data_IF_742513933723
#
_entry.id   IF_742513933723
#
_cell.length_a   1.000
_cell.length_b   1.000
_cell.length_c   1.000
_cell.angle_alpha   90.00
_cell.angle_beta   90.00
_cell.angle_gamma   90.00
#
_symmetry.space_group_name_H-M   'P 1'
#
loop_
_entity.id
_entity.type
_entity.pdbx_description
1 polymer ?
#
# COMPACT_ATOMS: atom_id res chain seq x y z
N UNK A 1 -5.96 -15.18 7.70
CA UNK A 1 -5.96 -14.92 6.30
C UNK A 1 -4.14 -15.22 5.67
N UNK A 2 -4.89 -15.63 4.56
CA UNK A 2 -3.43 -16.42 4.00
C UNK A 2 -2.38 -15.44 3.31
N UNK A 3 -0.96 -15.31 3.15
CA UNK A 3 -0.16 -14.45 2.41
C UNK A 3 -0.97 -13.68 0.78
N UNK A 4 -0.98 -14.91 0.31
CA UNK A 4 -1.69 -14.83 -0.84
C UNK A 4 -3.11 -13.95 -0.75
N UNK A 5 -3.72 -14.02 0.13
CA UNK A 5 -4.96 -12.97 0.22
C UNK A 5 -4.83 -11.59 0.34
N UNK A 6 -3.98 -11.77 1.62
CA UNK A 6 -3.05 -10.28 2.00
C UNK A 6 -2.59 -9.61 0.59
N UNK A 7 -1.66 -10.43 -0.25
CA UNK A 7 -1.59 -10.21 -1.43
C UNK A 7 -2.16 -9.71 -2.56
N UNK A 8 -3.19 -10.40 -2.63
CA UNK A 8 -4.42 -9.78 -3.60
C UNK A 8 -5.10 -8.24 -3.05
N UNK A 9 -5.15 -8.20 -2.14
CA UNK A 9 -6.03 -6.96 -0.97
C UNK A 9 -4.84 -5.80 -1.62
N UNK A 10 -3.79 -6.14 -1.42
CA UNK A 10 -2.53 -4.74 -1.61
C UNK A 10 -3.07 -4.38 -2.81
N UNK A 11 -2.44 -5.98 -3.70
CA UNK A 11 -2.78 -5.16 -5.35
C UNK A 11 -4.24 -4.49 -5.76
N UNK A 12 -4.96 -4.78 -5.40
CA UNK A 12 -6.44 -4.25 -5.35
C UNK A 12 -6.50 -2.84 -4.64
N UNK A 13 -6.35 -3.00 -3.58
CA UNK A 13 -6.36 -1.35 -2.94
C UNK A 13 -4.88 -0.70 -4.41
N UNK A 14 -3.98 -1.04 -4.11
CA UNK A 14 -2.85 0.20 -5.67
C UNK A 14 -3.47 -0.09 -6.21
N UNK A 15 -4.31 -1.04 -7.21
CA UNK A 15 -4.94 -0.70 -8.25
C UNK A 15 -6.04 1.06 -8.12
N UNK A 16 -6.78 0.13 -6.90
CA UNK A 16 -8.06 1.46 -6.73
C UNK A 16 -7.15 3.18 -6.48
N UNK A 17 -5.95 3.15 -5.44
CA UNK A 17 -5.75 4.16 -5.29
C UNK A 17 -5.25 5.19 -6.43
N UNK A 18 -4.69 4.46 -7.52
CA UNK A 18 -3.89 5.05 -8.43
C UNK A 18 -4.25 5.16 -9.72
N UNK A 19 -5.36 4.88 -10.18
CA UNK A 19 -6.74 4.66 -11.14
C UNK A 19 -6.76 6.29 -11.89
N UNK A 20 -6.11 7.37 -11.11
CA UNK A 20 -6.45 9.03 -11.43
C UNK A 20 -5.01 9.84 -11.13
N UNK A 21 -4.14 8.90 -10.78
CA UNK A 21 -2.55 9.77 -10.04
C UNK A 21 -1.61 8.64 -10.41
N UNK A 22 -0.72 9.52 -10.75
CA UNK A 22 0.46 8.92 -10.92
C UNK A 22 1.23 8.80 -10.16
N UNK A 23 1.55 9.62 -9.09
CA UNK A 23 2.34 9.18 -7.78
C UNK A 23 1.56 9.76 -6.76
N UNK A 24 1.71 9.13 -5.20
CA UNK A 24 1.45 9.37 -3.96
C UNK A 24 2.47 9.38 -2.95
N UNK A 25 2.05 10.44 -2.42
CA UNK A 25 2.71 10.18 -0.77
C UNK A 25 2.61 9.33 -0.22
N UNK A 26 3.42 8.42 0.54
CA UNK A 26 3.72 7.51 2.27
C UNK A 26 2.19 7.98 2.77
N UNK A 27 2.44 9.14 3.12
CA UNK A 27 0.96 9.64 3.66
C UNK A 27 -0.24 9.52 3.30
N UNK A 28 -0.37 9.86 1.73
CA UNK A 28 -1.81 10.00 1.25
C UNK A 28 -2.09 8.11 0.89
N UNK A 29 -1.31 7.46 0.77
CA UNK A 29 -1.16 6.01 1.33
C UNK A 29 -1.61 5.30 2.29
N UNK A 30 -1.86 6.04 3.30
CA UNK A 30 -1.77 4.99 4.26
C UNK A 30 -3.29 5.94 4.90
N UNK A 31 -3.25 7.32 4.80
CA UNK A 31 -4.78 7.82 4.73
C UNK A 31 -6.26 7.25 3.95
N UNK A 32 -5.66 6.71 2.43
CA UNK A 32 -6.33 5.69 1.72
C UNK A 32 -6.48 4.30 2.10
N UNK A 33 -5.91 4.14 3.11
CA UNK A 33 -5.74 2.33 3.46
C UNK A 33 -6.47 2.47 4.22
N UNK A 34 -6.70 3.42 5.33
CA UNK A 34 -7.24 3.39 6.39
C UNK A 34 -8.67 3.78 6.01
N UNK A 35 -8.86 4.55 5.04
CA UNK A 35 -10.54 5.00 4.75
C UNK A 35 -10.86 3.93 4.12
N UNK A 36 -10.00 2.88 3.05
CA UNK A 36 -10.60 1.75 2.75
C UNK A 36 -10.50 0.40 3.21
N UNK A 37 -10.35 0.41 4.90
CA UNK A 37 -10.45 -0.22 5.86
C UNK A 37 -9.63 -1.56 5.83
N UNK A 38 -8.51 -1.12 5.37
CA UNK A 38 -7.27 -2.21 5.36
C UNK A 38 -6.55 -3.12 6.30
N UNK A 39 -6.79 -4.48 6.11
CA UNK A 39 -6.29 -5.32 7.69
C UNK A 39 -4.76 -4.58 7.89
N UNK A 40 -5.19 -4.87 9.55
CA UNK A 40 -3.90 -4.05 10.79
C UNK A 40 -2.69 -4.78 10.31
N UNK A 41 -2.74 -5.96 9.59
CA UNK A 41 -1.45 -6.53 8.88
C UNK A 41 -0.82 -5.62 7.65
N UNK A 42 -1.78 -5.02 6.91
CA UNK A 42 -1.46 -4.33 6.00
C UNK A 42 -1.30 -2.58 6.02
N UNK A 43 -1.76 -2.01 6.89
CA UNK A 43 -2.02 -0.94 7.78
C UNK A 43 -0.73 -0.50 8.16
N UNK A 44 0.06 -1.98 9.08
CA UNK A 44 1.06 -1.61 9.66
C UNK A 44 2.31 -1.67 8.38
N UNK A 45 2.42 -2.40 7.37
CA UNK A 45 3.05 -2.48 6.75
C UNK A 45 3.51 -1.33 5.33
N UNK A 46 1.92 -0.42 5.06
CA UNK A 46 2.02 1.03 4.98
C UNK A 46 2.76 2.26 5.22
N UNK A 47 2.16 2.06 6.66
CA UNK A 47 2.77 3.33 8.12
C UNK A 47 4.36 2.85 8.23
N UNK A 48 4.72 1.66 7.61
CA UNK A 48 6.43 1.39 8.01
C UNK A 48 7.34 1.61 6.47
N UNK A 49 6.31 2.41 5.26
CA UNK A 49 7.00 2.97 3.64
C UNK A 49 7.53 4.41 4.60
N UNK A 50 8.68 4.53 3.87
CA UNK A 50 9.40 5.78 4.41
C UNK A 50 8.43 7.02 3.46
N UNK A 51 9.08 8.09 4.13
CA UNK A 51 8.86 9.46 3.24
C UNK A 51 9.21 9.64 2.29
N UNK A 52 8.09 9.52 1.19
CA UNK A 52 8.38 9.82 -0.20
C UNK A 52 6.96 9.89 -0.95
N UNK A 53 7.25 10.11 -1.70
CA UNK A 53 6.56 10.04 -3.27
C UNK A 53 6.38 8.58 -4.19
N UNK A 54 5.41 7.78 -3.85
CA UNK A 54 5.45 6.57 -5.17
C UNK A 54 5.06 6.11 -6.20
N UNK A 55 5.04 5.92 -7.27
CA UNK A 55 4.75 4.95 -8.93
C UNK A 55 3.80 3.73 -7.88
N UNK A 56 3.06 3.43 -8.60
CA UNK A 56 2.07 2.21 -8.10
C UNK A 56 3.19 1.29 -8.03
N UNK A 57 3.64 1.03 -9.30
CA UNK A 57 5.15 0.03 -8.60
C UNK A 57 6.13 0.39 -7.97
N UNK A 58 6.47 1.14 -7.79
CA UNK A 58 7.48 1.34 -6.51
C UNK A 58 6.42 0.99 -5.42
N UNK A 59 4.99 1.48 -5.44
CA UNK A 59 4.92 0.73 -3.92
C UNK A 59 4.25 -0.15 -3.75
N UNK A 60 4.19 -1.09 -4.76
CA UNK A 60 3.51 -2.52 -4.75
C UNK A 60 5.34 -2.86 -4.37
N UNK A 61 6.07 -2.94 -5.07
CA UNK A 61 7.47 -3.32 -4.99
C UNK A 61 7.94 -3.27 -2.87
N UNK A 62 7.92 -1.81 -3.10
CA UNK A 62 8.04 -1.93 -1.25
C UNK A 62 7.27 -2.26 -0.23
N UNK A 63 5.91 -2.55 -0.89
CA UNK A 63 4.74 -3.33 0.45
C UNK A 63 4.93 -4.74 -0.11
N UNK A 64 6.01 -5.31 -0.81
CA UNK A 64 5.91 -6.91 -1.14
C UNK A 64 7.54 -7.06 -0.55
N UNK A 65 8.19 -6.59 -0.20
CA UNK A 65 9.40 -6.73 0.41
C UNK A 65 9.48 -6.76 2.29
N UNK A 66 9.82 -7.70 2.56
CA UNK A 66 9.87 -8.08 3.95
C UNK A 66 10.95 -6.49 4.65
N UNK A 67 10.04 -6.17 5.57
CA UNK A 67 10.63 -4.88 6.26
C UNK A 67 11.81 -5.34 6.90
N UNK A 68 13.00 -4.56 6.35
CA UNK A 68 14.28 -5.04 7.09
C UNK A 68 14.38 -5.00 8.13
#
# INVERSE_FOLDING_TARGET
>A
MTESEENLRLAAFLDGAYRAEERMSSGDLQRRAIAEDLPASLLTRVDALPEGEYLQDEAAEALSAPAI
#
